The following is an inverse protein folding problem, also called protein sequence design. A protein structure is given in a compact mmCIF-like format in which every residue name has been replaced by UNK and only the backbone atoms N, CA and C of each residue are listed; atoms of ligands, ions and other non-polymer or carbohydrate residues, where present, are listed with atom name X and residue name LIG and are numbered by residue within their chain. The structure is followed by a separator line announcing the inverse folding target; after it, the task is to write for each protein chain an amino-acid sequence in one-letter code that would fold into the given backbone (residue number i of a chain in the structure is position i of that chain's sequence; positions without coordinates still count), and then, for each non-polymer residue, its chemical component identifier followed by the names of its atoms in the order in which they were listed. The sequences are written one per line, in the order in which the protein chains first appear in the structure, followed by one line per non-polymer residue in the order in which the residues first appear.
data_IF_194510084892
#
_entry.id   IF_194510084892
#
_cell.length_a   1.000
_cell.length_b   1.000
_cell.length_c   1.000
_cell.angle_alpha   90.00
_cell.angle_beta   90.00
_cell.angle_gamma   90.00
#
_symmetry.space_group_name_H-M   'P 1'
#
loop_
_entity.id
_entity.type
_entity.pdbx_description
1 polymer ?
#
# COMPACT_ATOMS: atom_id res chain seq x y z
N UNK A 1 1.63 16.42 -8.72
CA UNK A 1 1.92 15.05 -7.53
C UNK A 1 1.45 14.48 -7.08
N UNK A 2 2.10 13.22 -7.29
CA UNK A 2 1.19 11.92 -6.41
C UNK A 2 1.77 12.25 -4.41
N UNK A 3 0.74 11.62 -3.67
CA UNK A 3 0.64 11.47 -2.77
C UNK A 3 1.40 10.24 -2.67
N UNK A 4 2.69 10.33 -1.26
CA UNK A 4 3.71 9.07 -0.67
C UNK A 4 3.43 9.63 0.63
N UNK A 5 3.01 9.15 1.76
CA UNK A 5 3.53 8.75 2.82
C UNK A 5 3.85 7.44 3.37
N UNK A 6 5.16 8.21 4.54
CA UNK A 6 5.88 7.21 4.84
C UNK A 6 6.02 6.65 6.64
N UNK A 7 5.85 5.81 6.98
CA UNK A 7 5.42 5.27 8.51
C UNK A 7 6.46 4.40 8.87
N UNK A 8 7.13 4.85 10.03
CA UNK A 8 8.05 3.39 10.52
C UNK A 8 7.20 2.29 10.73
N UNK A 9 7.60 1.41 10.49
CA UNK A 9 7.24 0.21 10.83
C UNK A 9 7.82 -0.36 12.35
N UNK A 10 7.35 0.10 13.51
CA UNK A 10 7.84 -1.09 14.52
C UNK A 10 7.39 -2.00 14.69
N UNK A 11 7.13 -2.88 14.07
CA UNK A 11 6.77 -4.22 14.11
C UNK A 11 7.48 -4.84 12.64
N UNK A 12 8.19 -6.20 13.27
CA UNK A 12 9.11 -6.81 11.90
C UNK A 12 7.87 -7.95 11.39
N UNK A 13 8.26 -8.16 10.14
CA UNK A 13 6.95 -9.00 9.17
C UNK A 13 7.03 -10.29 10.13
N UNK A 14 5.34 -10.45 9.93
CA UNK A 14 5.33 -12.07 10.65
C UNK A 14 6.01 -13.13 9.95
N UNK A 15 6.84 -14.03 10.35
CA UNK A 15 6.97 -15.51 10.31
C UNK A 15 6.52 -16.04 8.96
N UNK A 16 5.06 -16.51 9.40
CA UNK A 16 3.91 -16.92 8.47
C UNK A 16 3.25 -16.12 8.25
N UNK A 17 2.26 -15.92 6.81
CA UNK A 17 1.12 -15.40 6.57
C UNK A 17 0.30 -15.93 7.08
N UNK A 18 -0.24 -15.28 8.86
CA UNK A 18 -1.34 -15.49 9.31
C UNK A 18 -2.39 -14.99 9.22
N UNK A 19 -3.43 -15.68 8.45
CA UNK A 19 -4.75 -15.06 7.44
C UNK A 19 -5.54 -14.53 8.61
N UNK A 20 -5.80 -12.96 8.74
CA UNK A 20 -6.97 -12.77 9.92
C UNK A 20 -6.86 -12.11 11.04
N UNK A 21 -5.96 -11.21 10.84
CA UNK A 21 -7.04 -10.02 12.61
C UNK A 21 -5.33 -9.04 12.33
N UNK A 22 -4.24 -9.55 11.91
CA UNK A 22 -2.87 -8.64 12.23
C UNK A 22 -2.50 -7.64 11.09
N UNK A 23 -3.53 -7.60 10.22
CA UNK A 23 -3.06 -6.58 8.80
C UNK A 23 -3.33 -5.43 9.49
N UNK A 24 -2.37 -4.24 9.39
CA UNK A 24 -2.22 -2.92 9.77
C UNK A 24 -3.38 -2.06 8.65
N UNK A 25 -4.27 -2.97 8.14
CA UNK A 25 -4.78 -2.31 6.87
C UNK A 25 -6.86 -2.86 6.84
N UNK A 26 -7.59 -2.06 7.04
CA UNK A 26 -8.98 -1.91 6.96
C UNK A 26 -9.05 -1.44 5.11
N UNK A 27 -8.94 -2.21 4.08
CA UNK A 27 -9.39 -1.96 3.34
C UNK A 27 -10.21 -2.86 2.48
N UNK A 28 -11.35 -2.61 1.96
CA UNK A 28 -12.38 -3.59 1.25
C UNK A 28 -12.10 -3.90 -0.15
N UNK A 29 -11.91 -5.12 -0.67
CA UNK A 29 -11.72 -5.80 -1.81
C UNK A 29 -10.34 -5.42 -2.47
N UNK A 30 -9.12 -5.67 -1.63
CA UNK A 30 -7.75 -6.00 -2.86
C UNK A 30 -7.89 -6.19 -4.20
N UNK A 31 -7.40 -5.49 -4.93
CA UNK A 31 -7.35 -5.90 -6.47
C UNK A 31 -6.17 -6.85 -6.63
N UNK A 32 -4.97 -6.73 -6.23
CA UNK A 32 -3.74 -7.94 -5.95
C UNK A 32 -3.23 -7.41 -4.98
N UNK A 33 -2.34 -8.70 -4.95
CA UNK A 33 -1.31 -8.86 -3.21
C UNK A 33 0.07 -9.55 -3.87
N UNK A 34 1.30 -8.93 -3.44
CA UNK A 34 2.22 -9.60 -3.53
C UNK A 34 2.40 -9.75 -2.47
N UNK A 35 3.48 -10.58 -2.14
CA UNK A 35 4.36 -11.32 -0.89
C UNK A 35 5.95 -11.61 -1.35
N UNK A 36 7.00 -11.16 -0.96
CA UNK A 36 8.10 -11.73 -0.81
C UNK A 36 8.91 -11.80 0.30
N UNK A 37 10.34 -12.10 -0.01
CA UNK A 37 10.64 -12.50 1.21
C UNK A 37 11.36 -11.00 2.13
N UNK A 38 11.26 -9.45 1.13
CA UNK A 38 11.72 -8.35 1.78
C UNK A 38 10.18 -7.44 1.99
N UNK A 39 9.36 -7.62 1.06
CA UNK A 39 8.08 -6.76 0.68
C UNK A 39 6.87 -7.26 0.98
N UNK A 40 5.82 -6.34 0.99
CA UNK A 40 4.65 -7.30 1.13
C UNK A 40 3.59 -5.63 0.17
N UNK A 41 3.43 -5.86 -0.47
CA UNK A 41 2.58 -4.88 -1.55
C UNK A 41 1.23 -5.33 -1.60
N UNK A 42 0.16 -4.16 -0.87
CA UNK A 42 -1.20 -4.30 -1.44
C UNK A 42 -1.81 -3.36 -2.60
N UNK A 43 -2.27 -3.68 -3.40
CA UNK A 43 -2.68 -2.88 -4.55
C UNK A 43 -4.41 -3.12 -4.73
N UNK A 44 -5.00 -1.36 -5.35
CA UNK A 44 -6.03 -1.07 -4.96
C UNK A 44 -5.79 -0.16 -6.51
N UNK A 45 -6.85 -1.04 -7.72
CA UNK A 45 -7.13 -0.07 -8.90
C UNK A 45 -6.25 -0.82 -10.01
N UNK A 46 -5.73 0.12 -11.05
CA UNK A 46 -5.37 -0.32 -11.92
C UNK A 46 -4.17 0.79 -12.30
N UNK A 47 -2.95 0.43 -13.27
CA UNK A 47 -1.79 0.50 -13.68
C UNK A 47 -2.33 1.05 -15.31
N UNK A 48 -1.90 2.12 -15.86
CA UNK A 48 -1.87 2.58 -17.44
C UNK A 48 -0.80 1.91 -18.41
N UNK A 49 0.64 2.28 -17.28
CA UNK A 49 1.44 2.44 -18.53
C UNK A 49 2.72 0.93 -17.83
N UNK A 50 1.72 0.10 -17.69
CA UNK A 50 2.27 -1.68 -17.40
C UNK A 50 2.96 -1.96 -18.84
N UNK A 51 2.45 -1.87 -19.81
CA UNK A 51 3.31 -2.20 -21.07
C UNK A 51 4.55 -1.36 -21.34
N UNK A 52 4.48 -0.21 -21.45
CA UNK A 52 5.62 0.96 -21.74
C UNK A 52 6.77 0.78 -21.09
N UNK A 53 6.45 0.11 -19.63
CA UNK A 53 7.80 0.82 -19.02
C UNK A 53 8.45 -0.32 -18.04
N UNK A 54 7.71 -1.48 -18.25
CA UNK A 54 8.83 -2.82 -17.74
C UNK A 54 8.20 -4.21 -18.54
N UNK A 55 8.15 -3.98 -19.82
CA UNK A 55 7.81 -5.70 -20.59
C UNK A 55 7.39 -6.66 -19.50
N UNK A 56 6.54 -6.52 -18.87
CA UNK A 56 6.63 -7.70 -18.11
C UNK A 56 5.01 -8.52 -18.26
N UNK A 57 4.30 -8.69 -19.30
CA UNK A 57 2.91 -9.62 -19.67
C UNK A 57 2.17 -9.84 -18.20
N UNK A 58 3.07 -10.61 -17.94
CA UNK A 58 2.34 -11.92 -16.45
C UNK A 58 2.44 -11.69 -15.13
N UNK A 59 2.84 -10.25 -14.92
CA UNK A 59 2.69 -9.86 -13.50
C UNK A 59 1.40 -9.12 -13.39
N UNK A 60 1.35 -9.39 -11.90
CA UNK A 60 0.19 -8.84 -11.24
C UNK A 60 0.90 -6.78 -10.82
N UNK A 61 -0.31 -5.91 -10.68
CA UNK A 61 0.04 -5.01 -10.37
C UNK A 61 0.87 -5.02 -9.39
N UNK A 62 -0.30 -4.98 -7.83
CA UNK A 62 1.18 -5.60 -6.73
C UNK A 62 2.80 -5.71 -7.10
N UNK A 63 2.81 -6.87 -7.93
CA UNK A 63 4.36 -7.60 -7.97
C UNK A 63 5.29 -6.64 -9.13
N UNK A 64 4.39 -6.00 -9.64
CA UNK A 64 4.91 -4.83 -10.51
C UNK A 64 5.71 -3.79 -9.74
N UNK A 65 4.69 -2.94 -8.91
CA UNK A 65 5.41 -2.02 -7.53
C UNK A 65 6.26 -3.25 -6.52
N UNK A 66 6.31 -3.97 -6.02
CA UNK A 66 7.41 -4.72 -5.66
C UNK A 66 8.46 -4.59 -5.93
N UNK A 67 8.76 -5.13 -7.46
CA UNK A 67 9.77 -5.30 -8.06
C UNK A 67 10.89 -3.67 -8.46
N UNK A 68 9.45 -2.80 -9.11
CA UNK A 68 10.09 -1.49 -8.71
C UNK A 68 10.69 -0.85 -7.44
N UNK A 69 9.74 -0.93 -6.24
CA UNK A 69 10.69 -0.64 -5.28
C UNK A 69 12.08 -1.70 -4.49
N UNK A 70 12.40 -2.94 -5.07
CA UNK A 70 13.49 -3.33 -4.85
C UNK A 70 14.81 -2.89 -5.93
N UNK A 71 13.83 -2.40 -6.65
CA UNK A 71 15.05 -1.73 -8.03
C UNK A 71 15.58 -0.83 -7.48
N UNK A 72 14.70 0.56 -6.70
CA UNK A 72 14.92 2.10 -7.08
C UNK A 72 14.22 2.52 -5.15
N UNK A 73 13.82 1.74 -4.40
CA UNK A 73 12.78 2.15 -3.38
C UNK A 73 11.61 3.18 -3.78
N UNK A 74 10.86 3.99 -3.15
CA UNK A 74 10.04 4.86 -3.74
C UNK A 74 10.38 6.10 -4.90
N UNK A 75 12.15 6.01 -4.96
CA UNK A 75 11.97 6.72 -6.41
C UNK A 75 11.69 6.55 -7.56
N UNK A 76 11.07 5.26 -7.63
CA UNK A 76 10.96 4.96 -9.14
C UNK A 76 9.16 5.04 -9.16
N UNK A 77 8.11 5.44 -8.25
CA UNK A 77 7.01 5.59 -7.79
C UNK A 77 6.79 6.92 -9.05
N UNK A 78 7.49 7.78 -9.26
CA UNK A 78 7.45 8.85 -10.09
C UNK A 78 6.70 8.73 -11.37
N UNK A 79 7.28 7.40 -12.11
CA UNK A 79 6.78 7.10 -13.24
C UNK A 79 5.70 6.24 -13.19
N UNK A 80 4.77 6.65 -12.11
CA UNK A 80 3.70 5.35 -12.44
C UNK A 80 2.65 6.09 -12.68
N UNK A 81 1.69 5.68 -14.27
CA UNK A 81 0.59 6.18 -14.28
C UNK A 81 -0.65 4.95 -14.45
N UNK A 82 -1.80 5.54 -14.03
CA UNK A 82 -3.21 4.84 -13.22
C UNK A 82 -3.94 5.93 -12.49
N UNK A 83 -5.35 4.81 -12.11
CA UNK A 83 -5.90 5.19 -10.77
C UNK A 83 -5.85 4.12 -10.04
N UNK A 84 -4.90 4.36 -8.53
CA UNK A 84 -4.76 3.59 -7.91
C UNK A 84 -4.13 3.94 -6.26
N UNK A 85 -4.16 3.09 -5.59
CA UNK A 85 -3.62 3.06 -4.06
C UNK A 85 -2.92 2.05 -3.99
N UNK A 86 -1.82 1.97 -3.34
CA UNK A 86 -0.72 0.63 -2.81
C UNK A 86 -0.62 1.00 -1.42
N UNK A 87 0.07 -0.13 -0.55
CA UNK A 87 0.59 -0.19 0.36
C UNK A 87 2.08 -0.72 0.08
N UNK A 88 3.11 -0.46 0.17
CA UNK A 88 4.54 -1.03 0.89
C UNK A 88 4.45 -1.31 2.04
N UNK A 89 4.56 -2.66 2.29
CA UNK A 89 5.83 -3.02 3.66
C UNK A 89 6.64 -2.79 3.48
N UNK A 90 7.72 -2.79 4.30
CA UNK A 90 9.03 -3.69 3.84
C UNK A 90 9.58 -3.59 5.79
N UNK A 91 10.88 -4.37 6.27
CA UNK A 91 10.88 -4.28 7.69
C UNK A 91 11.06 -3.06 8.51
N UNK A 92 11.33 -1.72 7.97
CA UNK A 92 11.65 -0.52 8.67
C UNK A 92 10.43 0.31 8.45
N UNK A 93 9.88 0.23 7.45
CA UNK A 93 8.48 1.00 7.15
C UNK A 93 7.94 0.96 6.24
N UNK A 94 6.16 1.50 6.47
CA UNK A 94 5.34 1.22 5.69
C UNK A 94 4.96 2.28 4.71
N UNK A 95 4.55 2.12 3.16
CA UNK A 95 4.57 3.48 2.66
C UNK A 95 3.29 3.08 1.79
N UNK A 96 2.79 4.16 2.28
CA UNK A 96 1.13 4.38 1.56
C UNK A 96 1.55 5.43 0.17
N UNK A 97 0.79 5.20 -1.10
CA UNK A 97 0.75 5.82 -2.33
C UNK A 97 -0.38 6.29 -2.86
N UNK A 98 -0.97 6.74 -3.41
CA UNK A 98 -1.64 7.34 -4.45
C UNK A 98 -1.56 7.94 -5.69
N UNK A 99 -2.64 8.07 -6.73
CA UNK A 99 -2.07 7.94 -7.69
C UNK A 99 -2.08 10.24 -7.85
N UNK A 100 -1.75 10.51 -8.84
CA UNK A 100 -2.16 12.04 -8.69
C UNK A 100 -3.07 12.78 -8.44
N UNK A 101 -4.43 12.06 -8.69
CA UNK A 101 -5.73 12.59 -9.18
C UNK A 101 -6.59 12.05 -7.59
N UNK A 102 -5.70 10.96 -6.94
CA UNK A 102 -6.52 10.56 -5.98
C UNK A 102 -7.91 10.00 -6.15
N UNK A 103 -8.02 9.23 -7.36
CA UNK A 103 -9.19 8.30 -8.09
C UNK A 103 -9.90 7.46 -7.61
N UNK A 104 -8.15 6.82 -6.82
CA UNK A 104 -9.38 5.63 -6.45
C UNK A 104 -9.59 5.73 -4.60
N UNK A 105 -9.95 5.44 -3.95
CA UNK A 105 -10.54 5.59 -2.50
C UNK A 105 -9.45 6.00 -1.43
N UNK A 106 -9.88 7.15 -1.01
CA UNK A 106 -8.97 7.90 -0.03
C UNK A 106 -8.53 7.12 1.19
N UNK A 107 -7.55 7.48 1.59
CA UNK A 107 -6.48 6.53 2.76
C UNK A 107 -6.85 7.58 3.85
N UNK A 108 -6.94 7.19 5.29
CA UNK A 108 -7.31 7.21 6.94
C UNK A 108 -6.10 6.34 7.61
N UNK A 109 -5.99 6.87 8.19
CA UNK A 109 -4.63 6.40 9.02
C UNK A 109 -4.59 7.22 10.56
N UNK A 110 -4.06 6.19 11.00
CA UNK A 110 -3.25 6.93 12.53
C UNK A 110 -2.01 5.95 12.41
N UNK A 111 -1.47 6.25 13.69
CA UNK A 111 -0.19 5.43 13.93
C UNK A 111 0.13 4.07 14.08
N UNK A 112 -0.86 3.14 13.64
CA UNK A 112 -0.81 1.66 13.60
C UNK A 112 -2.28 1.31 12.17
N UNK A 113 -3.01 1.82 11.93
CA UNK A 113 -3.72 1.46 11.10
C UNK A 113 -4.26 2.24 9.97
N UNK A 114 -4.35 1.73 8.22
CA UNK A 114 -4.83 2.31 7.16
C UNK A 114 -5.50 2.21 7.00
N UNK A 115 -6.85 2.91 6.40
CA UNK A 115 -8.17 2.33 6.25
C UNK A 115 -8.89 3.39 5.00
N UNK A 116 -9.68 2.88 3.96
CA UNK A 116 -10.18 3.44 2.67
C UNK A 116 -11.51 4.42 3.32
N UNK A 117 -11.69 4.30 4.61
CA UNK A 117 -12.85 5.25 4.96
C UNK A 117 -12.50 5.57 6.77
N UNK A 118 -13.17 7.23 6.87
CA UNK A 118 -12.91 7.47 8.68
C UNK A 118 -13.91 6.36 9.11
N UNK A 119 -15.21 5.71 8.73
CA UNK A 119 -16.18 5.00 9.67
C UNK A 119 -15.58 3.67 9.52
N UNK A 120 -14.33 3.23 8.70
CA UNK A 120 -13.11 1.90 9.15
C UNK A 120 -12.23 2.32 9.95
N UNK A 121 -11.61 3.42 10.02
CA UNK A 121 -10.54 3.61 10.78
C UNK A 121 -10.84 3.94 12.13
N UNK A 122 -12.26 4.54 12.79
CA UNK A 122 -12.79 4.35 14.14
C UNK A 122 -13.27 2.97 14.30
N UNK A 123 -13.40 2.06 13.47
CA UNK A 123 -13.50 0.43 13.95
C UNK A 123 -12.60 -0.07 14.30
N UNK A 124 -10.91 0.43 14.22
CA UNK A 124 -9.64 0.32 14.31
C UNK A 124 -9.42 -0.26 16.21
N UNK A 125 -8.48 -0.72 16.60
CA UNK A 125 -8.18 -0.66 18.17
C UNK A 125 -7.32 0.70 18.10
N UNK A 126 -7.82 1.52 19.60
CA UNK A 126 -7.06 2.41 19.59
C UNK A 126 -7.51 3.66 19.65
N UNK A 127 -8.47 4.11 18.31
CA UNK A 127 -9.15 5.44 17.93
C UNK A 127 -9.89 6.13 19.05
N UNK A 128 -8.98 7.43 19.39
CA UNK A 128 -9.48 8.73 19.90
C UNK A 128 -10.25 8.95 19.38
N UNK A 129 -11.64 9.74 19.80
CA UNK A 129 -12.41 10.82 19.02
C UNK A 129 -12.28 12.20 19.88
N UNK A 130 -11.60 12.28 20.72
CA UNK A 130 -11.22 13.64 21.63
C UNK A 130 -9.87 13.95 20.93
N UNK A 131 -10.11 14.98 20.94
CA UNK A 131 -8.91 15.96 20.41
C UNK A 131 -8.06 15.98 21.83
N UNK A 132 -6.83 15.98 21.21
CA UNK A 132 -5.55 16.45 22.92
C UNK A 132 -5.58 18.04 22.65
#
# INVERSE_FOLDING_TARGET
MMFIGKFKNDKPFPDKLAWNRGDQITYDQVSSVCVNDRTKVYFWGVLYNRKSEMNVENLSDAAIIAEMYERSGDSGFSYLDGSFTFIVFDSEQIIIVRDHHGTNKPVYYNNFFFASSLALLQKTDGFITEPD
#
